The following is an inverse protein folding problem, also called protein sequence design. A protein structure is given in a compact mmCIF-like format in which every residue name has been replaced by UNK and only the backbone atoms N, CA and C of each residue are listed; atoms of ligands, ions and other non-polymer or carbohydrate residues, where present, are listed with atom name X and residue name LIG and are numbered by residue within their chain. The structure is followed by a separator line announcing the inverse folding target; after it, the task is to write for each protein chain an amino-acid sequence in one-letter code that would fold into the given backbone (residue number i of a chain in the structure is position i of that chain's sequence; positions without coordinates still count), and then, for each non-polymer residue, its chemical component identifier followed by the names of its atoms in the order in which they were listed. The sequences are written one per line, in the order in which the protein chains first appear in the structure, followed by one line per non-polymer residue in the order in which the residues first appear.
data_IF_059556460295
#
_entry.id   IF_059556460295
#
_cell.length_a   1.000
_cell.length_b   1.000
_cell.length_c   1.000
_cell.angle_alpha   90.00
_cell.angle_beta   90.00
_cell.angle_gamma   90.00
#
_symmetry.space_group_name_H-M   'P 1'
#
loop_
_entity.id
_entity.type
_entity.pdbx_description
1 polymer ?
#
# COMPACT_ATOMS: atom_id res chain seq x y z
N UNK A 1 12.36 14.97 7.49
CA UNK A 1 12.26 13.16 6.60
C UNK A 1 13.35 13.78 5.59
N UNK A 2 14.22 14.36 5.58
CA UNK A 2 15.45 14.40 5.21
C UNK A 2 16.28 13.69 5.96
N UNK A 3 16.86 13.30 6.65
CA UNK A 3 17.25 12.74 7.87
C UNK A 3 17.17 11.08 8.25
N UNK A 4 15.79 10.55 7.62
CA UNK A 4 15.76 9.23 7.64
C UNK A 4 15.56 8.53 6.22
N UNK A 5 16.50 7.62 6.74
CA UNK A 5 16.54 6.32 5.75
C UNK A 5 15.04 6.01 5.34
N UNK A 6 14.55 5.63 3.95
CA UNK A 6 13.33 5.00 3.82
C UNK A 6 13.80 4.17 3.14
N UNK A 7 12.09 3.10 3.03
CA UNK A 7 12.14 1.91 2.30
C UNK A 7 11.37 1.73 1.34
N UNK A 8 11.32 1.99 0.09
CA UNK A 8 10.38 1.67 -1.04
C UNK A 8 10.18 0.59 -2.03
N UNK A 9 9.11 -0.02 -2.18
CA UNK A 9 8.77 -0.75 -3.30
C UNK A 9 8.96 -0.34 -4.74
N UNK A 10 10.00 -1.42 -5.27
CA UNK A 10 10.30 -0.84 -6.58
C UNK A 10 9.83 -0.51 -7.51
N UNK A 11 9.76 0.72 -8.20
CA UNK A 11 8.99 1.29 -9.49
C UNK A 11 10.12 1.56 -10.14
N UNK A 12 9.47 1.21 -11.76
CA UNK A 12 9.81 0.98 -13.11
C UNK A 12 9.74 3.04 -13.25
N UNK A 13 10.95 3.61 -13.37
CA UNK A 13 10.70 4.81 -14.18
C UNK A 13 10.32 5.91 -13.43
N UNK A 14 10.06 5.45 -12.08
CA UNK A 14 9.72 7.41 -11.52
C UNK A 14 10.96 7.36 -10.19
N UNK A 15 10.89 8.55 -9.65
CA UNK A 15 11.23 8.85 -8.89
C UNK A 15 10.88 8.00 -7.27
N UNK A 16 11.43 8.14 -6.33
CA UNK A 16 10.83 7.04 -5.20
C UNK A 16 10.53 8.31 -4.30
N UNK A 17 9.09 8.32 -4.69
CA UNK A 17 7.72 8.84 -3.81
C UNK A 17 7.02 7.63 -3.00
N UNK A 18 7.02 8.61 -1.34
CA UNK A 18 5.43 7.87 -0.89
C UNK A 18 4.19 8.83 -1.08
N UNK A 19 3.37 8.49 -1.29
CA UNK A 19 1.64 9.11 -1.30
C UNK A 19 1.53 9.70 0.12
N UNK A 20 1.67 11.00 0.30
CA UNK A 20 1.11 12.04 1.22
C UNK A 20 0.23 12.71 1.41
N UNK A 21 -0.92 12.90 2.43
CA UNK A 21 -1.67 14.00 2.24
C UNK A 21 -0.55 15.39 2.41
N UNK A 22 -1.48 16.34 1.59
CA UNK A 22 -0.94 17.87 1.57
C UNK A 22 -1.76 18.25 2.68
N UNK A 23 -0.87 19.57 3.23
CA UNK A 23 -2.21 20.84 3.50
C UNK A 23 -3.66 20.98 3.25
N UNK A 24 -4.09 21.10 2.41
CA UNK A 24 -5.07 21.36 1.58
C UNK A 24 -6.20 19.99 1.35
N UNK A 25 -5.50 18.56 1.94
CA UNK A 25 -5.90 17.28 2.08
C UNK A 25 -6.22 16.67 0.95
N UNK A 26 -5.12 16.99 0.01
CA UNK A 26 -4.98 16.22 -1.70
C UNK A 26 -3.47 15.52 -1.29
N UNK A 27 -3.72 14.18 -1.91
CA UNK A 27 -2.88 13.13 -1.92
C UNK A 27 -1.43 13.39 -3.03
N UNK A 28 -0.28 13.64 -2.53
CA UNK A 28 0.33 13.99 -3.43
C UNK A 28 1.87 12.75 -3.26
N UNK A 29 2.66 12.96 -4.59
CA UNK A 29 3.74 12.34 -4.22
C UNK A 29 4.89 13.06 -3.76
N UNK A 30 5.41 12.74 -2.39
CA UNK A 30 6.55 13.29 -1.88
C UNK A 30 7.50 12.39 -1.96
N UNK A 31 8.60 13.09 -2.85
CA UNK A 31 9.67 12.32 -2.80
C UNK A 31 11.02 12.29 -1.44
N UNK A 32 11.58 10.76 -1.26
CA UNK A 32 12.26 10.91 -0.16
C UNK A 32 13.29 10.73 -0.80
N UNK A 33 14.21 10.05 0.69
CA UNK A 33 15.47 9.63 0.58
C UNK A 33 15.48 8.12 0.75
N UNK A 34 15.66 7.17 -0.62
CA UNK A 34 15.40 5.84 -0.28
C UNK A 34 17.37 5.45 -0.28
N UNK A 35 17.34 4.26 0.74
CA UNK A 35 18.27 3.70 1.46
C UNK A 35 18.23 1.83 1.02
N UNK A 36 16.99 1.49 1.01
CA UNK A 36 16.76 0.21 0.60
C UNK A 36 15.15 0.20 -0.35
N UNK A 37 15.72 -0.52 -1.52
CA UNK A 37 14.52 -1.20 -2.46
C UNK A 37 14.49 -2.36 -2.67
N UNK A 38 13.00 -2.74 -2.47
CA UNK A 38 12.50 -4.26 -2.85
C UNK A 38 11.40 -4.18 -3.60
N UNK A 39 11.44 -5.82 -4.24
CA UNK A 39 10.66 -5.83 -5.17
C UNK A 39 9.22 -6.34 -4.53
N UNK A 40 8.79 -6.58 -3.40
CA UNK A 40 8.49 -7.20 -2.63
C UNK A 40 7.66 -7.02 -1.33
N UNK A 41 6.57 -6.38 -1.42
CA UNK A 41 5.91 -6.15 0.84
C UNK A 41 6.64 -6.74 1.32
N UNK A 42 6.10 -7.77 1.72
CA UNK A 42 6.66 -8.75 2.35
C UNK A 42 7.88 -8.72 2.89
N UNK A 43 8.78 -8.03 2.01
CA UNK A 43 10.25 -8.36 2.71
C UNK A 43 10.62 -7.16 2.66
N UNK A 44 9.88 -5.99 2.16
CA UNK A 44 9.87 -4.59 2.70
C UNK A 44 9.06 -4.98 4.36
N UNK A 45 8.14 -5.57 4.59
CA UNK A 45 7.59 -5.52 6.25
C UNK A 45 8.49 -6.09 6.91
N UNK A 46 9.13 -7.29 6.74
CA UNK A 46 10.26 -7.83 7.51
C UNK A 46 11.66 -6.90 7.18
N UNK A 47 11.66 -6.28 6.29
CA UNK A 47 13.24 -4.92 6.41
C UNK A 47 12.82 -3.94 7.72
N UNK A 48 11.15 -3.53 8.17
CA UNK A 48 10.93 -3.14 8.51
C UNK A 48 10.55 -3.07 9.93
N UNK A 49 10.66 -4.52 10.28
CA UNK A 49 10.35 -5.33 11.90
C UNK A 49 11.76 -5.18 12.35
N UNK A 50 13.27 -5.99 11.27
CA UNK A 50 14.01 -6.19 11.82
C UNK A 50 14.86 -4.90 12.01
N UNK A 51 14.15 -3.28 11.92
CA UNK A 51 14.45 -1.95 12.27
C UNK A 51 15.52 -1.62 11.74
N UNK A 52 15.03 -2.23 9.90
CA UNK A 52 15.87 -1.09 9.22
C UNK A 52 15.92 0.08 8.44
N UNK A 53 14.36 0.87 9.00
CA UNK A 53 14.01 1.86 8.37
C UNK A 53 12.62 1.78 8.01
N UNK A 54 11.90 3.37 8.05
CA UNK A 54 10.73 3.73 7.81
C UNK A 54 10.06 3.18 6.08
N UNK A 55 8.60 2.68 6.48
CA UNK A 55 8.06 2.21 5.07
C UNK A 55 6.89 2.61 4.88
N UNK A 56 5.93 2.77 3.46
CA UNK A 56 5.10 3.02 3.68
C UNK A 56 4.14 1.88 2.67
N UNK A 57 3.45 1.03 3.51
CA UNK A 57 3.13 -0.39 3.29
C UNK A 57 1.52 -0.50 3.72
N UNK A 58 0.67 -0.88 2.83
CA UNK A 58 -0.96 -1.62 2.83
C UNK A 58 -1.09 -1.70 4.40
N UNK A 59 -2.13 -0.95 4.61
CA UNK A 59 -2.69 -1.52 6.13
C UNK A 59 -3.12 -3.14 6.34
N UNK A 60 -3.52 -3.46 5.34
CA UNK A 60 -3.92 -4.97 5.63
C UNK A 60 -2.69 -6.14 5.65
N UNK A 61 -1.43 -5.41 5.08
CA UNK A 61 0.13 -6.28 5.05
C UNK A 61 0.12 -5.90 6.77
N UNK A 62 0.30 -5.02 6.98
CA UNK A 62 0.89 -4.21 8.90
C UNK A 62 -0.07 -4.46 10.03
N UNK A 63 -1.67 -5.03 9.70
CA UNK A 63 -2.57 -4.94 10.99
C UNK A 63 -2.22 -5.50 11.98
N UNK A 64 -1.82 -6.83 11.93
CA UNK A 64 -1.22 -7.66 12.78
C UNK A 64 -0.14 -7.20 13.75
N UNK A 65 1.18 -6.44 12.89
CA UNK A 65 1.76 -5.77 13.41
C UNK A 65 1.71 -4.53 14.21
N UNK A 66 0.79 -4.09 13.83
CA UNK A 66 0.42 -2.29 14.27
C UNK A 66 -0.69 -3.21 15.90
N UNK A 67 -1.63 -4.45 15.50
CA UNK A 67 -2.54 -4.58 16.84
C UNK A 67 -1.08 -5.34 18.48
N UNK A 68 0.08 -5.82 17.53
CA UNK A 68 0.70 -6.33 18.60
C UNK A 68 1.89 -5.72 18.87
N UNK A 69 1.97 -4.08 18.35
CA UNK A 69 3.19 -3.24 18.71
C UNK A 69 4.25 -3.75 18.31
N UNK A 70 4.38 -4.53 17.73
CA UNK A 70 5.71 -4.77 16.76
C UNK A 70 5.87 -3.52 15.75
N UNK A 71 5.09 -3.13 15.17
CA UNK A 71 4.85 -1.49 14.47
C UNK A 71 4.27 -0.63 15.29
N UNK A 72 4.42 0.46 14.78
CA UNK A 72 4.13 1.45 15.20
C UNK A 72 3.82 2.74 13.96
N UNK A 73 2.66 3.52 14.18
CA UNK A 73 2.64 4.25 12.73
C UNK A 73 3.35 5.32 12.78
N UNK A 74 3.59 5.88 11.92
CA UNK A 74 4.26 7.71 12.29
C UNK A 74 3.88 8.75 11.14
N UNK A 75 3.61 9.94 10.85
CA UNK A 75 3.65 10.89 10.26
C UNK A 75 1.36 11.12 9.84
N UNK A 76 1.13 10.00 10.93
CA UNK A 76 -0.46 10.12 10.68
C UNK A 76 -1.23 11.36 10.18
N UNK A 77 -0.70 12.56 10.88
CA UNK A 77 -1.45 13.93 9.69
C UNK A 77 -1.51 13.99 8.43
N UNK A 78 -0.12 13.01 7.80
CA UNK A 78 -0.10 12.96 6.36
C UNK A 78 -0.51 11.73 5.79
N UNK A 79 -1.02 10.40 6.55
CA UNK A 79 -1.76 9.50 6.05
C UNK A 79 -2.91 9.78 5.27
N UNK A 80 -3.74 8.62 5.13
CA UNK A 80 -5.11 9.01 3.96
C UNK A 80 -4.95 8.85 2.59
N UNK A 81 -3.56 8.45 2.28
CA UNK A 81 -3.35 7.87 0.92
C UNK A 81 -4.06 6.85 0.47
N UNK A 82 -5.05 6.20 -0.58
CA UNK A 82 -5.98 5.27 -0.92
C UNK A 82 -4.97 5.03 -1.99
N UNK A 83 -4.75 3.49 -2.12
CA UNK A 83 -4.33 3.13 -3.61
C UNK A 83 -5.06 1.99 -3.99
N UNK A 84 -6.11 2.38 -5.11
CA UNK A 84 -6.88 1.12 -5.28
C UNK A 84 -6.41 -0.13 -6.26
N UNK A 85 -7.03 -0.92 -6.06
CA UNK A 85 -6.73 -2.33 -6.19
C UNK A 85 -7.75 -3.02 -7.22
N UNK A 86 -6.81 -2.92 -8.54
CA UNK A 86 -7.52 -3.03 -9.62
C UNK A 86 -7.34 -4.99 -10.15
N UNK A 87 -8.72 -5.45 -10.25
CA UNK A 87 -9.10 -6.31 -11.40
C UNK A 87 -8.31 -5.96 -12.72
N UNK A 88 -7.60 -6.55 -13.59
CA UNK A 88 -7.22 -6.59 -14.89
C UNK A 88 -7.20 -8.01 -15.63
N UNK A 89 -7.58 -8.18 -16.89
CA UNK A 89 -7.49 -8.59 -17.62
C UNK A 89 -7.32 -8.63 -18.97
N UNK A 90 -6.80 -9.29 -20.26
CA UNK A 90 -6.64 -8.90 -21.53
C UNK A 90 -7.81 -8.22 -22.16
N UNK A 91 -7.77 -7.64 -23.30
CA UNK A 91 -9.13 -6.93 -23.68
C UNK A 91 -9.48 -7.93 -24.59
N UNK A 92 -10.07 -8.62 -24.72
CA UNK A 92 -10.91 -9.10 -25.67
C UNK A 92 -12.47 -9.47 -26.55
N UNK A 93 -12.93 -9.61 -27.70
CA UNK A 93 -14.37 -9.28 -27.61
C UNK A 93 -14.82 -10.25 -27.07
N UNK A 94 -14.89 -11.50 -26.44
CA UNK A 94 -15.55 -12.09 -25.68
C UNK A 94 -14.62 -12.52 -24.62
N UNK A 95 -15.32 -12.15 -22.95
CA UNK A 95 -14.97 -12.50 -21.73
C UNK A 95 -15.39 -13.92 -21.41
N UNK A 96 -14.61 -14.98 -21.18
CA UNK A 96 -15.06 -16.36 -21.02
C UNK A 96 -15.65 -15.91 -19.68
N UNK A 97 -16.71 -17.13 -19.49
CA UNK A 97 -17.70 -17.24 -18.40
C UNK A 97 -16.94 -17.42 -17.35
N UNK A 98 -15.78 -18.15 -17.12
CA UNK A 98 -14.98 -18.75 -15.93
C UNK A 98 -14.30 -17.37 -15.26
N UNK A 99 -13.64 -16.50 -16.35
CA UNK A 99 -13.37 -15.32 -16.02
C UNK A 99 -14.40 -14.25 -15.36
N UNK A 100 -15.17 -14.30 -16.28
CA UNK A 100 -16.95 -12.84 -15.22
C UNK A 100 -17.25 -13.57 -14.11
N UNK A 101 -17.11 -15.04 -13.68
CA UNK A 101 -17.64 -15.69 -12.86
C UNK A 101 -16.59 -15.42 -11.37
N UNK A 102 -15.34 -15.38 -11.98
CA UNK A 102 -14.53 -14.82 -11.06
C UNK A 102 -14.48 -13.51 -10.76
N UNK A 103 -14.69 -12.52 -11.26
CA UNK A 103 -14.40 -10.92 -11.36
C UNK A 103 -15.92 -11.13 -10.82
N UNK A 104 -17.13 -11.48 -10.21
CA UNK A 104 -18.28 -11.23 -10.23
C UNK A 104 -18.39 -11.72 -8.27
N UNK A 105 -17.40 -12.92 -8.13
CA UNK A 105 -16.71 -13.44 -6.92
C UNK A 105 -15.88 -12.45 -6.34
N UNK A 106 -15.01 -12.14 -6.74
CA UNK A 106 -14.44 -10.68 -6.12
C UNK A 106 -14.26 -9.76 -5.53
N UNK A 107 -16.15 -9.39 -6.67
CA UNK A 107 -16.29 -8.21 -6.21
C UNK A 107 -17.04 -8.54 -5.13
N UNK A 108 -18.34 -9.27 -5.20
CA UNK A 108 -18.82 -9.94 -3.96
C UNK A 108 -18.21 -9.75 -2.78
N UNK A 109 -17.05 -10.57 -2.60
CA UNK A 109 -16.00 -10.97 -1.08
C UNK A 109 -16.08 -9.32 -0.84
N UNK A 110 -14.93 -8.44 -1.36
CA UNK A 110 -14.74 -7.02 -1.33
C UNK A 110 -15.18 -6.20 -0.96
N UNK A 111 -17.00 -6.04 -1.48
CA UNK A 111 -18.21 -6.02 -0.62
C UNK A 111 -18.53 -6.30 0.95
N UNK A 112 -18.06 -7.46 1.02
CA UNK A 112 -18.02 -7.77 2.39
C UNK A 112 -17.57 -7.81 2.72
N UNK A 113 -15.94 -7.82 2.67
CA UNK A 113 -15.00 -7.22 3.22
C UNK A 113 -14.32 -6.04 3.20
N UNK A 114 -15.33 -4.71 2.77
CA UNK A 114 -14.76 -3.08 2.82
C UNK A 114 -14.12 -3.00 3.61
N UNK A 115 -14.16 -2.97 5.17
CA UNK A 115 -13.85 -2.80 5.89
C UNK A 115 -12.06 -3.43 5.78
N UNK A 116 -11.65 -4.48 5.50
CA UNK A 116 -10.54 -4.85 5.07
C UNK A 116 -9.11 -3.82 4.21
N UNK A 117 -10.43 -3.31 2.85
CA UNK A 117 -9.90 -2.52 2.23
C UNK A 117 -10.12 -0.58 2.77
N UNK A 118 -10.55 -0.67 3.25
CA UNK A 118 -10.90 0.83 3.88
C UNK A 118 -10.23 1.11 5.61
N UNK A 119 -9.89 0.12 5.93
CA UNK A 119 -9.27 0.18 7.50
C UNK A 119 -8.38 1.55 7.71
N UNK A 120 -9.17 2.20 8.06
CA UNK A 120 -8.42 4.02 8.35
C UNK A 120 -7.77 3.81 9.71
N UNK A 121 -6.85 3.48 9.80
CA UNK A 121 -5.81 3.58 11.11
C UNK A 121 -6.04 5.40 11.39
N UNK A 122 -6.11 6.23 12.25
CA UNK A 122 -6.39 7.05 12.32
C UNK A 122 -5.19 7.47 13.15
#
# INVERSE_FOLDING_TARGET
MLEHDCIIAWRKGGRAAWLLKGPKGLVEQQEIRVRHEFGDGEIMLQATLDGCDLSQLPSWLVDDHLRSGALVTVLDRYAGARMPIHVIWPRTRYIQPKVRMIIDALLTITAAQAELFLSNHA
#
